data_IF_515385534395
#
_entry.id   IF_515385534395
#
_cell.length_a   1.000
_cell.length_b   1.000
_cell.length_c   1.000
_cell.angle_alpha   90.00
_cell.angle_beta   90.00
_cell.angle_gamma   90.00
#
_symmetry.space_group_name_H-M   'P 1'
#
loop_
_entity.id
_entity.type
_entity.pdbx_description
1 polymer ?
#
# COMPACT_ATOMS: atom_id res chain seq x y z
N UNK A 1 -9.50 23.39 -45.27
CA UNK A 1 -9.91 24.53 -44.50
C UNK A 1 -9.54 24.88 -42.97
N UNK A 2 -7.73 25.43 -43.66
CA UNK A 2 -7.03 25.44 -42.61
C UNK A 2 -6.56 27.39 -42.47
N UNK A 3 -7.14 27.93 -41.72
CA UNK A 3 -7.34 29.63 -41.40
C UNK A 3 -8.22 29.92 -40.95
N UNK A 4 -9.79 29.70 -40.86
CA UNK A 4 -10.83 30.76 -40.18
C UNK A 4 -10.72 30.06 -38.90
N UNK A 5 -10.61 31.38 -37.82
CA UNK A 5 -11.69 31.33 -36.34
C UNK A 5 -12.01 30.65 -36.15
N UNK A 6 -12.17 29.37 -35.62
CA UNK A 6 -13.28 29.14 -34.96
C UNK A 6 -14.04 29.68 -34.16
N UNK A 7 -15.48 29.40 -34.38
CA UNK A 7 -16.39 30.73 -33.07
C UNK A 7 -16.30 29.57 -32.10
N UNK A 8 -16.53 30.23 -30.79
CA UNK A 8 -16.68 29.50 -29.71
C UNK A 8 -17.85 28.20 -29.82
N UNK A 9 -19.19 28.14 -30.58
CA UNK A 9 -19.84 27.18 -30.69
C UNK A 9 -19.56 25.89 -31.39
N UNK A 10 -18.77 26.31 -32.73
CA UNK A 10 -17.38 25.56 -33.86
C UNK A 10 -16.46 24.62 -32.60
N UNK A 11 -15.75 25.36 -31.67
CA UNK A 11 -14.54 24.84 -30.63
C UNK A 11 -14.99 23.92 -30.21
N UNK A 12 -16.56 24.25 -29.37
CA UNK A 12 -16.99 22.74 -28.68
C UNK A 12 -17.67 22.10 -29.32
N UNK A 13 -18.01 22.45 -30.91
CA UNK A 13 -18.55 20.97 -31.02
C UNK A 13 -17.93 20.22 -31.57
N UNK A 14 -16.18 20.55 -31.87
CA UNK A 14 -14.99 20.22 -32.25
C UNK A 14 -14.59 19.18 -31.07
N UNK A 15 -14.79 19.79 -30.40
CA UNK A 15 -14.14 18.84 -28.38
C UNK A 15 -15.63 18.16 -28.08
N UNK A 16 -16.49 18.39 -28.28
CA UNK A 16 -17.64 17.03 -28.22
C UNK A 16 -17.36 16.05 -28.98
N UNK A 17 -16.72 16.22 -30.51
CA UNK A 17 -16.51 15.09 -31.45
C UNK A 17 -15.54 14.46 -30.91
N UNK A 18 -14.36 14.66 -30.54
CA UNK A 18 -13.19 14.29 -30.16
C UNK A 18 -13.47 13.32 -28.78
N UNK A 19 -14.24 14.27 -27.82
CA UNK A 19 -15.00 13.15 -26.95
C UNK A 19 -15.64 11.97 -26.66
N UNK A 20 -16.19 11.87 -27.99
CA UNK A 20 -16.67 10.75 -28.28
C UNK A 20 -18.46 10.69 -27.63
N UNK A 21 -19.34 9.96 -28.40
CA UNK A 21 -20.75 10.24 -28.24
C UNK A 21 -21.32 10.10 -26.85
N UNK A 22 -20.54 9.15 -26.36
CA UNK A 22 -21.20 8.79 -24.57
C UNK A 22 -20.69 10.21 -23.96
N UNK A 23 -19.50 10.57 -24.27
CA UNK A 23 -19.12 12.04 -23.34
C UNK A 23 -19.49 12.84 -23.78
N UNK A 24 -19.96 13.31 -25.22
CA UNK A 24 -20.51 14.16 -25.29
C UNK A 24 -22.52 14.41 -24.75
N UNK A 25 -22.91 13.27 -25.07
CA UNK A 25 -24.11 13.03 -24.45
C UNK A 25 -24.19 13.65 -23.47
N UNK A 26 -23.79 13.20 -22.07
CA UNK A 26 -23.71 13.83 -20.67
C UNK A 26 -23.75 15.58 -20.34
N UNK A 27 -22.14 16.09 -21.64
CA UNK A 27 -22.23 16.96 -21.37
C UNK A 27 -23.18 18.10 -22.28
N UNK A 28 -23.84 17.69 -23.30
CA UNK A 28 -24.94 18.23 -23.67
C UNK A 28 -26.69 18.03 -22.83
N UNK A 29 -26.11 17.77 -22.08
CA UNK A 29 -27.81 17.68 -20.89
C UNK A 29 -27.53 18.74 -19.91
N UNK A 30 -26.78 19.30 -19.89
CA UNK A 30 -26.21 20.40 -19.00
C UNK A 30 -26.27 21.85 -19.43
N UNK A 31 -25.96 21.91 -20.89
CA UNK A 31 -26.74 23.08 -21.93
C UNK A 31 -28.05 23.72 -22.31
N UNK A 32 -28.05 24.87 -21.73
CA UNK A 32 -29.71 25.22 -21.94
C UNK A 32 -30.32 24.96 -23.70
N UNK A 33 -31.52 24.65 -24.30
CA UNK A 33 -31.83 24.46 -25.08
C UNK A 33 -31.20 25.66 -26.47
N UNK A 34 -31.35 26.95 -26.22
CA UNK A 34 -30.70 27.73 -26.73
C UNK A 34 -29.55 27.49 -27.32
N UNK A 35 -28.29 26.75 -26.54
CA UNK A 35 -27.12 26.87 -26.65
C UNK A 35 -27.36 25.21 -27.18
N UNK A 36 -27.59 24.26 -26.97
CA UNK A 36 -27.87 23.09 -27.79
C UNK A 36 -28.15 22.98 -29.33
N UNK A 37 -29.03 24.02 -29.54
CA UNK A 37 -29.44 24.28 -30.66
C UNK A 37 -28.49 25.27 -31.12
N UNK A 38 -27.16 26.13 -30.85
CA UNK A 38 -26.52 26.46 -31.62
C UNK A 38 -25.34 25.46 -31.73
N UNK A 39 -24.64 24.63 -30.84
CA UNK A 39 -23.78 23.62 -30.73
C UNK A 39 -23.85 22.71 -31.43
N UNK A 40 -25.30 22.36 -31.67
CA UNK A 40 -26.13 21.00 -32.20
C UNK A 40 -25.98 22.03 -34.18
N UNK A 41 -26.06 22.73 -34.01
CA UNK A 41 -25.89 23.29 -35.77
C UNK A 41 -24.60 23.68 -36.12
N UNK A 42 -23.73 23.86 -35.07
CA UNK A 42 -22.15 23.56 -35.18
C UNK A 42 -21.60 22.12 -35.77
N UNK A 43 -22.12 21.32 -34.91
CA UNK A 43 -21.85 20.33 -35.26
C UNK A 43 -22.28 18.95 -36.39
N UNK A 44 -23.37 19.63 -36.73
CA UNK A 44 -23.91 19.13 -38.03
C UNK A 44 -23.32 20.00 -39.17
N UNK A 45 -22.85 21.32 -39.07
CA UNK A 45 -21.87 21.81 -40.50
C UNK A 45 -20.87 21.39 -40.69
N UNK A 46 -20.34 21.28 -39.23
CA UNK A 46 -18.39 20.53 -39.47
C UNK A 46 -18.29 18.82 -39.73
N UNK A 47 -18.62 19.21 -41.13
CA UNK A 47 -18.91 17.85 -42.09
C UNK A 47 -17.23 16.88 -41.80
N UNK A 48 -16.89 17.38 -41.38
CA UNK A 48 -15.33 16.47 -41.58
C UNK A 48 -14.05 17.63 -40.78
N UNK A 49 -13.86 17.11 -39.65
CA UNK A 49 -12.84 17.83 -39.23
C UNK A 49 -11.03 17.50 -39.05
N UNK A 50 -10.60 18.25 -39.24
CA UNK A 50 -8.99 17.94 -39.74
C UNK A 50 -8.73 17.46 -38.52
N UNK A 51 -7.65 16.59 -38.41
CA UNK A 51 -6.44 16.23 -37.22
C UNK A 51 -6.35 17.37 -36.43
N UNK A 52 -5.44 18.07 -37.21
CA UNK A 52 -4.88 19.36 -37.26
C UNK A 52 -5.86 20.63 -36.62
N UNK A 53 -6.65 20.57 -36.63
CA UNK A 53 -7.98 21.53 -36.13
C UNK A 53 -8.23 20.81 -34.62
N UNK A 54 -8.65 19.13 -34.26
CA UNK A 54 -8.81 18.57 -33.56
C UNK A 54 -7.61 18.90 -32.14
N UNK A 55 -6.37 19.19 -32.60
CA UNK A 55 -5.37 18.83 -32.15
C UNK A 55 -5.02 20.32 -31.21
N UNK A 56 -5.63 21.36 -31.99
CA UNK A 56 -5.49 22.88 -32.34
C UNK A 56 -6.44 23.18 -31.04
N UNK A 57 -7.61 22.76 -31.20
CA UNK A 57 -8.84 23.37 -30.37
C UNK A 57 -8.81 22.44 -28.81
N UNK A 58 -8.22 21.37 -29.36
CA UNK A 58 -7.91 20.67 -27.45
C UNK A 58 -7.01 21.03 -27.00
N UNK A 59 -5.31 21.63 -27.21
CA UNK A 59 -4.45 22.05 -26.90
C UNK A 59 -4.97 23.54 -26.48
N UNK A 60 -5.83 24.08 -26.80
CA UNK A 60 -6.30 25.50 -26.44
C UNK A 60 -6.97 25.46 -25.44
N UNK A 61 -8.33 24.66 -25.23
CA UNK A 61 -8.88 23.85 -24.54
C UNK A 61 -8.13 23.55 -22.88
N UNK A 62 -7.22 23.11 -22.98
CA UNK A 62 -5.87 22.48 -21.94
C UNK A 62 -5.45 24.17 -21.64
N UNK A 63 -4.60 24.64 -21.83
CA UNK A 63 -4.22 25.87 -21.27
C UNK A 63 -5.21 26.87 -20.82
N UNK A 64 -6.29 27.10 -21.58
CA UNK A 64 -7.63 27.81 -20.80
C UNK A 64 -7.66 27.19 -19.66
N UNK A 65 -8.11 25.71 -19.38
CA UNK A 65 -8.31 25.06 -18.00
C UNK A 65 -7.24 25.15 -17.34
N UNK A 66 -6.25 24.74 -17.39
CA UNK A 66 -4.61 25.00 -16.76
C UNK A 66 -4.84 26.53 -16.43
N UNK A 67 -5.15 27.81 -17.34
CA UNK A 67 -5.02 28.99 -16.50
C UNK A 67 -6.35 29.41 -15.86
N UNK A 68 -7.56 28.79 -15.83
CA UNK A 68 -9.04 28.90 -14.88
C UNK A 68 -8.58 28.27 -13.91
N UNK A 69 -8.01 26.88 -14.38
CA UNK A 69 -8.05 26.15 -13.02
C UNK A 69 -6.76 25.98 -12.00
N UNK A 70 -5.89 27.12 -12.35
CA UNK A 70 -4.67 27.61 -11.06
C UNK A 70 -4.84 27.19 -9.77
N UNK A 71 -6.17 27.38 -9.30
CA UNK A 71 -7.08 27.42 -7.67
C UNK A 71 -6.86 25.91 -7.71
N UNK A 72 -7.88 25.43 -8.14
CA UNK A 72 -8.47 23.90 -7.66
C UNK A 72 -8.71 22.71 -8.62
N UNK A 73 -7.67 22.03 -9.14
CA UNK A 73 -7.59 20.60 -9.93
C UNK A 73 -6.08 20.63 -9.05
N UNK A 74 -6.05 19.70 -8.23
CA UNK A 74 -4.76 18.88 -7.91
C UNK A 74 -4.57 17.53 -8.66
N UNK A 75 -4.00 18.07 -10.01
CA UNK A 75 -3.95 17.07 -10.62
C UNK A 75 -3.37 15.76 -10.32
N UNK A 76 -2.50 15.46 -9.07
CA UNK A 76 -2.16 14.60 -8.38
C UNK A 76 -3.20 13.97 -7.66
N UNK A 77 -4.46 14.28 -7.14
CA UNK A 77 -5.31 13.44 -6.57
C UNK A 77 -6.53 13.20 -7.84
N UNK A 78 -6.65 14.12 -8.99
CA UNK A 78 -7.31 13.36 -10.20
C UNK A 78 -6.31 12.04 -10.30
N UNK A 79 -4.66 11.91 -10.68
CA UNK A 79 -4.19 11.39 -11.10
C UNK A 79 -4.56 9.84 -10.55
N UNK A 80 -4.25 9.91 -8.49
CA UNK A 80 -4.48 9.35 -7.82
C UNK A 80 -5.88 8.69 -7.78
N UNK A 81 -6.84 9.07 -8.09
CA UNK A 81 -8.25 8.77 -8.69
C UNK A 81 -7.77 7.43 -9.46
N UNK A 82 -7.46 8.14 -10.61
CA UNK A 82 -7.48 7.22 -11.97
C UNK A 82 -6.83 6.01 -11.75
N UNK A 83 -5.37 5.85 -11.33
CA UNK A 83 -4.80 5.35 -10.47
C UNK A 83 -5.32 4.15 -9.54
N UNK A 84 -5.60 4.57 -8.69
CA UNK A 84 -6.11 3.93 -7.75
C UNK A 84 -7.31 2.98 -8.81
N UNK A 85 -8.39 3.72 -9.01
CA UNK A 85 -9.64 3.02 -10.10
C UNK A 85 -8.80 1.82 -11.43
N UNK A 86 -7.88 2.30 -11.84
CA UNK A 86 -7.86 1.44 -12.89
C UNK A 86 -6.60 0.42 -12.20
N UNK A 87 -6.06 0.07 -11.51
CA UNK A 87 -4.93 -0.93 -11.18
C UNK A 87 -5.12 -1.30 -9.57
N UNK A 88 -5.82 -0.84 -8.28
CA UNK A 88 -6.04 -1.14 -7.21
C UNK A 88 -5.15 -0.15 -6.31
N UNK A 89 -5.52 0.00 -5.06
CA UNK A 89 -4.76 1.22 -4.02
C UNK A 89 -3.23 1.12 -4.30
N UNK A 90 -3.41 -0.52 -3.78
CA UNK A 90 -1.80 -0.95 -3.35
C UNK A 90 -0.64 -0.49 -4.75
N UNK A 91 -1.14 -0.97 -5.66
CA UNK A 91 -0.31 -0.74 -6.99
C UNK A 91 -0.21 0.47 -7.79
N UNK A 92 -1.54 1.28 -7.65
CA UNK A 92 -1.35 2.56 -7.91
C UNK A 92 -0.59 3.66 -6.65
N UNK A 93 -0.01 2.92 -5.49
CA UNK A 93 0.52 3.77 -4.31
C UNK A 93 1.66 3.75 -5.11
N UNK A 94 2.31 2.29 -4.97
CA UNK A 94 3.84 2.05 -5.62
C UNK A 94 4.38 2.82 -7.00
N UNK A 95 2.84 2.64 -8.27
CA UNK A 95 3.18 3.90 -9.25
C UNK A 95 3.49 5.22 -8.98
N UNK A 96 2.23 5.54 -8.65
CA UNK A 96 2.21 7.55 -7.77
C UNK A 96 3.69 7.51 -7.03
N UNK A 97 4.08 6.90 -6.35
CA UNK A 97 5.04 6.83 -5.32
C UNK A 97 6.83 6.86 -6.31
N UNK A 98 6.45 5.89 -7.28
CA UNK A 98 7.47 6.04 -8.77
C UNK A 98 7.08 7.54 -9.30
N UNK A 99 6.17 7.60 -10.20
CA UNK A 99 6.36 8.97 -10.36
C UNK A 99 6.15 10.06 -9.80
N UNK A 100 6.24 10.19 -9.09
CA UNK A 100 6.47 11.67 -7.50
C UNK A 100 7.96 11.32 -7.65
N UNK A 101 8.59 10.17 -7.47
CA UNK A 101 10.12 10.43 -7.48
C UNK A 101 10.43 10.40 -8.83
N UNK A 102 10.45 10.50 -10.06
CA UNK A 102 10.78 10.40 -10.74
C UNK A 102 10.24 12.15 -11.72
N UNK A 103 9.39 12.73 -10.76
CA UNK A 103 8.66 13.92 -10.94
C UNK A 103 9.12 15.23 -10.03
N UNK A 104 10.35 14.87 -9.86
CA UNK A 104 10.90 15.95 -8.63
C UNK A 104 10.17 16.87 -7.78
N UNK A 105 10.12 16.15 -6.71
CA UNK A 105 9.22 16.51 -5.40
C UNK A 105 10.11 16.99 -4.65
N UNK A 106 11.13 17.75 -4.97
CA UNK A 106 12.17 17.96 -4.01
C UNK A 106 11.84 19.23 -2.70
N UNK A 107 12.89 18.59 -1.42
CA UNK A 107 12.51 19.69 -0.47
C UNK A 107 11.48 19.31 0.42
N UNK A 108 11.35 20.34 0.65
CA UNK A 108 10.22 20.83 1.72
C UNK A 108 8.80 20.06 1.09
N UNK A 109 8.26 19.83 0.03
CA UNK A 109 7.10 19.71 -0.75
C UNK A 109 7.12 17.64 -0.18
N UNK A 110 8.50 17.35 -0.06
CA UNK A 110 8.39 15.67 -0.07
C UNK A 110 7.57 15.36 1.27
N UNK A 111 7.75 16.42 2.34
CA UNK A 111 7.76 16.14 3.58
C UNK A 111 6.20 16.13 3.78
N UNK A 112 5.47 16.20 3.39
CA UNK A 112 3.99 16.57 2.80
C UNK A 112 3.86 14.91 2.53
N UNK A 113 4.35 14.38 1.91
CA UNK A 113 3.36 13.18 1.38
C UNK A 113 4.69 11.85 2.88
N UNK A 114 5.05 11.97 3.54
CA UNK A 114 6.31 11.24 4.58
C UNK A 114 5.07 10.57 6.08
N UNK A 115 5.06 9.72 6.25
CA UNK A 115 4.52 9.09 7.78
C UNK A 115 5.18 10.41 8.64
N UNK A 116 4.49 10.60 9.40
CA UNK A 116 4.98 12.07 10.42
C UNK A 116 5.92 11.41 11.45
N UNK A 117 5.97 10.06 11.50
CA UNK A 117 7.28 9.16 12.35
C UNK A 117 8.39 8.97 11.62
N UNK A 118 8.63 9.42 10.63
CA UNK A 118 9.53 9.42 9.27
C UNK A 118 10.53 10.53 9.68
N UNK A 119 9.70 11.21 9.42
CA UNK A 119 9.51 13.22 9.67
C UNK A 119 10.04 13.52 11.25
N UNK A 120 9.26 12.99 12.10
CA UNK A 120 10.17 13.07 13.49
C UNK A 120 11.03 12.33 13.35
N UNK A 121 11.29 11.61 13.09
CA UNK A 121 13.33 11.33 13.27
C UNK A 121 13.84 11.34 12.39
N UNK A 122 14.12 11.65 11.14
CA UNK A 122 14.90 12.97 11.03
C UNK A 122 15.03 14.19 11.25
N UNK A 123 14.07 14.84 12.05
CA UNK A 123 14.31 16.30 12.61
C UNK A 123 14.70 16.41 13.71
N UNK A 124 14.53 15.13 14.70
CA UNK A 124 15.38 14.38 16.12
C UNK A 124 16.95 14.90 16.49
N UNK A 125 17.68 15.93 15.82
CA UNK A 125 18.82 16.38 15.41
C UNK A 125 18.89 17.72 14.92
N UNK A 126 17.93 18.27 14.97
CA UNK A 126 17.91 19.48 14.19
C UNK A 126 17.42 20.55 15.16
N UNK A 127 17.76 21.91 14.49
CA UNK A 127 18.08 23.05 15.65
C UNK A 127 16.51 23.11 15.57
N UNK A 128 15.86 23.84 16.74
CA UNK A 128 14.24 23.96 16.76
C UNK A 128 13.54 25.23 16.19
N UNK A 129 14.72 25.81 15.08
CA UNK A 129 14.05 26.71 14.39
C UNK A 129 13.55 25.67 12.63
N UNK A 130 14.96 24.81 12.40
CA UNK A 130 14.34 24.28 11.18
C UNK A 130 13.26 23.31 11.48
N UNK A 131 12.74 22.96 12.99
CA UNK A 131 11.97 21.97 12.88
C UNK A 131 10.52 22.91 12.90
N UNK A 132 10.66 24.00 13.70
CA UNK A 132 9.45 24.98 13.36
C UNK A 132 9.52 25.42 12.10
N UNK A 133 10.14 25.55 11.34
CA UNK A 133 10.13 25.71 9.38
C UNK A 133 9.75 24.69 8.86
N UNK A 134 10.18 23.10 8.86
CA UNK A 134 9.21 21.94 8.68
C UNK A 134 7.89 22.47 9.21
N UNK A 135 7.29 22.33 10.16
CA UNK A 135 6.04 22.11 10.77
C UNK A 135 5.56 23.37 9.94
N UNK A 136 5.93 24.40 9.77
CA UNK A 136 4.85 25.52 9.46
C UNK A 136 4.25 25.25 7.90
N UNK A 137 5.17 24.14 7.00
CA UNK A 137 4.88 23.80 5.84
C UNK A 137 4.44 22.40 5.69
N UNK A 138 4.00 22.10 7.26
CA UNK A 138 3.48 20.82 7.19
C UNK A 138 1.66 21.23 7.17
N UNK A 139 0.69 20.04 6.74
CA UNK A 139 -0.74 20.29 7.10
C UNK A 139 -0.86 19.89 8.84
N UNK A 140 -1.88 20.71 9.45
CA UNK A 140 -2.06 20.91 10.86
C UNK A 140 -1.98 19.60 11.62
N UNK A 141 -2.20 18.78 10.99
CA UNK A 141 -2.50 17.16 11.23
C UNK A 141 -1.58 16.60 11.12
N UNK A 142 -0.85 16.32 10.51
CA UNK A 142 0.26 15.48 10.26
C UNK A 142 1.66 16.52 10.54
N UNK A 143 1.59 17.77 11.60
CA UNK A 143 2.42 19.07 12.11
C UNK A 143 2.17 18.61 13.38
N UNK A 144 0.85 17.92 14.10
CA UNK A 144 0.49 18.08 14.97
C UNK A 144 0.92 16.41 15.85
N UNK A 145 0.88 15.53 14.86
CA UNK A 145 1.74 14.26 15.13
C UNK A 145 2.81 13.95 14.98
N UNK A 146 3.92 14.87 14.36
CA UNK A 146 5.43 15.10 14.23
C UNK A 146 5.60 15.46 15.47
N UNK A 147 4.78 16.37 15.81
CA UNK A 147 5.22 17.15 17.08
C UNK A 147 5.03 16.38 18.37
N UNK A 148 3.72 15.56 18.55
CA UNK A 148 4.10 14.82 19.16
C UNK A 148 4.83 14.00 19.52
N UNK A 149 5.76 13.02 18.72
CA UNK A 149 6.87 12.16 18.46
C UNK A 149 8.16 12.78 18.66
N UNK A 150 8.30 14.06 18.64
CA UNK A 150 9.58 15.00 19.64
C UNK A 150 9.53 15.06 20.74
N UNK A 151 10.95 15.28 21.64
CA UNK A 151 11.35 14.89 22.89
C UNK A 151 10.26 16.19 23.69
N UNK A 152 9.65 16.34 24.22
CA UNK A 152 9.17 17.28 25.27
C UNK A 152 9.68 18.39 25.31
N UNK A 153 11.01 18.69 25.56
CA UNK A 153 11.73 20.04 25.49
C UNK A 153 11.70 20.66 24.35
N UNK A 154 12.05 20.04 23.24
CA UNK A 154 11.62 20.60 21.88
C UNK A 154 10.44 20.94 21.59
N UNK A 155 9.72 20.56 22.29
CA UNK A 155 8.07 20.54 21.31
C UNK A 155 7.45 22.56 21.61
N UNK A 156 7.93 22.46 23.02
CA UNK A 156 7.80 24.28 23.48
C UNK A 156 8.40 25.13 22.89
N UNK A 157 9.73 24.69 22.69
CA UNK A 157 10.82 25.66 21.79
C UNK A 157 10.19 25.91 20.19
N UNK A 158 10.04 24.99 19.98
CA UNK A 158 9.79 24.51 18.47
C UNK A 158 8.23 25.53 18.13
N UNK A 159 6.86 25.01 19.21
CA UNK A 159 5.82 25.75 18.94
C UNK A 159 5.78 26.98 18.96
N UNK A 160 6.56 28.12 19.85
CA UNK A 160 6.66 29.03 20.08
C UNK A 160 7.33 29.87 19.13
N UNK A 161 8.09 29.12 18.14
CA UNK A 161 8.97 29.31 17.06
C UNK A 161 7.82 29.76 16.01
N UNK A 162 7.16 28.62 15.69
CA UNK A 162 5.95 28.54 14.59
C UNK A 162 5.03 29.65 15.12
N UNK A 163 4.73 29.89 16.16
CA UNK A 163 3.86 31.29 16.58
C UNK A 163 4.49 32.50 16.17
N UNK A 164 5.59 32.63 16.48
CA UNK A 164 6.18 33.69 16.30
C UNK A 164 7.08 34.15 14.62
N UNK A 165 6.59 32.54 13.83
CA UNK A 165 7.01 33.37 12.14
C UNK A 165 6.23 33.77 11.34
N UNK A 166 6.74 35.76 11.51
CA UNK A 166 5.73 36.45 10.91
C UNK A 166 5.87 36.08 8.98
N UNK A 167 7.18 35.54 8.84
CA UNK A 167 7.36 35.38 7.12
C UNK A 167 8.63 34.75 6.98
N UNK A 168 8.75 34.24 6.04
CA UNK A 168 10.14 33.27 5.59
C UNK A 168 10.07 34.18 4.09
N UNK A 169 11.46 34.68 3.72
CA UNK A 169 11.41 35.26 2.71
C UNK A 169 11.40 34.33 1.82
N UNK A 170 10.98 34.47 0.75
CA UNK A 170 10.93 33.91 -0.74
C UNK A 170 12.80 33.07 -0.67
N UNK A 171 13.72 34.08 -1.06
CA UNK A 171 14.96 33.40 -1.69
C UNK A 171 14.87 32.61 -0.22
N UNK A 172 14.45 32.67 1.12
CA UNK A 172 15.13 31.68 1.88
C UNK A 172 14.78 30.41 2.29
N UNK A 173 13.33 29.71 1.21
CA UNK A 173 12.68 28.60 0.78
C UNK A 173 13.86 27.74 -0.08
N UNK A 174 14.41 28.28 -0.82
CA UNK A 174 15.51 27.28 -1.76
C UNK A 174 16.79 27.06 -0.68
N UNK A 175 17.37 28.24 -0.02
CA UNK A 175 18.28 27.32 1.20
C UNK A 175 17.90 26.78 1.90
N UNK A 176 16.25 26.95 2.64
CA UNK A 176 15.58 25.87 3.56
C UNK A 176 15.95 24.22 2.79
N UNK A 177 15.04 24.77 1.18
CA UNK A 177 15.18 23.00 0.81
C UNK A 177 16.21 22.61 0.42
N UNK A 178 17.47 23.10 0.00
CA UNK A 178 18.87 22.81 0.31
C UNK A 178 19.29 22.14 1.59
N UNK A 179 18.75 22.94 2.67
CA UNK A 179 19.01 22.26 3.78
C UNK A 179 18.85 20.93 3.65
N UNK A 180 17.02 21.18 4.02
CA UNK A 180 16.21 19.68 4.07
C UNK A 180 16.17 19.01 3.18
N UNK A 181 17.07 19.03 2.21
CA UNK A 181 17.00 17.82 1.50
C UNK A 181 18.18 17.27 1.28
N UNK A 182 19.58 17.76 2.19
CA UNK A 182 21.00 17.71 2.53
C UNK A 182 21.01 17.38 3.79
N UNK A 183 20.06 17.21 4.84
CA UNK A 183 20.33 17.04 5.88
C UNK A 183 18.86 16.26 6.56
N UNK A 184 17.99 16.58 6.41
CA UNK A 184 16.22 16.07 6.81
C UNK A 184 16.25 15.12 5.90
N UNK A 185 16.53 15.12 4.52
CA UNK A 185 16.31 13.98 3.49
C UNK A 185 17.34 12.64 4.00
N UNK A 186 18.28 13.25 3.86
CA UNK A 186 19.49 12.00 4.84
C UNK A 186 19.39 11.43 5.96
N UNK A 187 19.17 12.31 7.06
CA UNK A 187 18.69 11.79 8.23
C UNK A 187 17.60 10.42 8.29
N UNK A 188 16.49 11.30 7.39
CA UNK A 188 15.05 10.52 7.05
C UNK A 188 15.35 9.62 6.07
N UNK A 189 16.32 9.53 5.24
CA UNK A 189 16.79 7.90 4.30
C UNK A 189 17.56 7.06 5.60
N UNK A 190 18.65 7.47 5.92
CA UNK A 190 19.18 6.68 7.15
C UNK A 190 18.00 6.25 8.33
N UNK A 191 17.09 7.21 8.92
CA UNK A 191 16.30 6.65 9.94
C UNK A 191 14.79 5.78 9.05
N UNK A 192 14.73 6.35 7.43
CA UNK A 192 13.78 5.49 7.37
C UNK A 192 14.68 3.60 6.61
N UNK A 193 15.11 3.46 7.67
CA UNK A 193 15.20 1.96 7.27
C UNK A 193 13.67 1.39 7.49
N UNK A 194 12.93 1.49 6.24
CA UNK A 194 11.97 0.55 5.41
C UNK A 194 12.46 -0.94 5.96
N UNK A 195 12.16 -1.42 7.14
CA UNK A 195 11.75 -3.01 7.54
C UNK A 195 11.62 -3.77 6.14
N UNK A 196 12.23 -3.47 4.93
CA UNK A 196 12.35 -4.47 3.83
C UNK A 196 12.50 -5.76 3.84
N UNK A 197 13.56 -6.17 4.84
CA UNK A 197 13.79 -7.13 5.62
C UNK A 197 13.44 -7.43 6.67
N UNK A 198 14.10 -8.80 6.98
CA UNK A 198 13.76 -8.80 9.00
C UNK A 198 13.48 -10.82 8.18
N UNK A 199 13.65 -11.40 9.57
CA UNK A 199 13.23 -12.69 9.78
C UNK A 199 12.34 -13.56 9.17
N UNK A 200 11.25 -12.73 8.68
CA UNK A 200 9.71 -13.41 8.38
C UNK A 200 10.25 -13.33 6.52
N UNK A 201 10.95 -12.17 6.29
CA UNK A 201 10.70 -12.11 4.69
C UNK A 201 11.78 -12.98 4.28
N UNK A 202 13.12 -13.12 5.17
CA UNK A 202 14.00 -14.57 4.96
C UNK A 202 13.27 -15.77 4.78
N UNK A 203 12.33 -16.16 5.93
CA UNK A 203 11.20 -17.56 4.96
C UNK A 203 10.09 -17.43 4.49
N UNK A 204 9.38 -16.20 4.23
CA UNK A 204 8.70 -16.18 3.13
C UNK A 204 9.61 -16.38 2.05
N UNK A 205 10.41 -16.20 1.54
CA UNK A 205 11.38 -16.56 0.51
C UNK A 205 11.94 -17.67 0.56
N UNK A 206 12.73 -18.23 1.78
CA UNK A 206 13.20 -19.26 1.68
C UNK A 206 11.89 -20.92 1.38
N UNK A 207 10.51 -20.27 2.03
CA UNK A 207 9.89 -20.93 1.57
C UNK A 207 8.98 -21.16 0.20
N UNK A 208 9.78 -20.23 -0.46
CA UNK A 208 9.29 -20.12 -2.27
C UNK A 208 9.97 -20.56 -2.59
N UNK A 209 11.87 -20.90 -2.50
CA UNK A 209 12.53 -21.93 -3.25
C UNK A 209 12.84 -23.33 -3.08
N UNK A 210 13.24 -23.74 -3.48
CA UNK A 210 13.36 -25.38 -3.74
C UNK A 210 14.16 -25.98 -2.74
N UNK A 211 14.17 -27.13 -1.93
CA UNK A 211 14.29 -27.43 -0.43
C UNK A 211 16.02 -28.11 -0.98
N UNK A 212 16.27 -28.30 -1.96
CA UNK A 212 18.05 -28.13 -2.50
C UNK A 212 18.52 -27.10 -1.68
N UNK A 213 18.31 -25.92 -2.23
CA UNK A 213 18.78 -24.55 -2.07
C UNK A 213 18.42 -24.23 -0.58
N UNK A 214 17.05 -24.11 0.07
CA UNK A 214 17.02 -23.60 1.12
C UNK A 214 17.55 -24.25 2.38
N UNK A 215 17.28 -25.28 2.05
CA UNK A 215 18.67 -25.93 3.68
C UNK A 215 19.65 -25.83 3.45
N UNK A 216 20.64 -25.89 2.52
CA UNK A 216 22.17 -25.49 2.61
C UNK A 216 22.05 -24.13 3.23
N UNK A 217 21.44 -23.35 2.88
CA UNK A 217 21.00 -22.18 3.50
C UNK A 217 20.89 -21.55 4.56
N UNK A 218 20.23 -22.38 5.13
CA UNK A 218 19.66 -22.84 6.90
C UNK A 218 20.74 -22.75 7.58
N UNK A 219 21.33 -24.18 7.12
CA UNK A 219 22.51 -24.13 7.96
C UNK A 219 23.52 -23.59 7.86
N UNK A 220 23.79 -22.61 6.44
CA UNK A 220 24.91 -21.55 6.81
C UNK A 220 24.08 -20.44 7.71
N UNK A 221 23.02 -20.17 7.62
CA UNK A 221 22.45 -19.43 8.79
C UNK A 221 22.70 -19.43 9.97
N UNK A 222 22.39 -20.59 10.29
CA UNK A 222 22.69 -21.07 11.68
C UNK A 222 23.82 -21.44 12.17
N UNK A 223 25.12 -21.65 10.92
CA UNK A 223 26.27 -21.51 11.78
C UNK A 223 26.87 -20.32 11.87
N UNK A 224 26.54 -18.98 11.42
CA UNK A 224 26.47 -17.54 11.68
C UNK A 224 26.04 -17.20 12.71
N UNK A 225 24.81 -16.97 12.97
CA UNK A 225 24.01 -16.71 13.92
C UNK A 225 22.56 -17.78 14.16
N UNK A 226 22.75 -18.83 15.09
CA UNK A 226 21.85 -19.39 15.55
C UNK A 226 20.45 -19.16 15.87
N UNK A 227 20.56 -17.63 16.39
CA UNK A 227 19.03 -16.79 17.25
C UNK A 227 18.52 -16.45 15.81
N UNK A 228 18.99 -15.94 14.86
CA UNK A 228 18.44 -15.75 13.86
C UNK A 228 17.73 -16.83 12.88
N UNK A 229 18.60 -17.29 12.66
CA UNK A 229 18.06 -19.28 12.66
C UNK A 229 17.02 -19.99 12.74
N UNK A 230 16.74 -19.89 14.07
CA UNK A 230 15.20 -20.38 14.83
C UNK A 230 14.45 -19.14 15.11
N UNK A 231 14.74 -17.99 15.04
CA UNK A 231 13.89 -16.96 14.48
C UNK A 231 13.41 -17.33 13.19
N UNK A 232 13.80 -17.80 11.66
CA UNK A 232 13.67 -18.01 10.64
C UNK A 232 12.40 -18.78 10.52
N UNK A 233 13.36 -20.49 11.25
CA UNK A 233 12.67 -21.51 11.08
C UNK A 233 11.29 -21.28 11.75
N UNK A 234 11.05 -20.95 13.08
CA UNK A 234 9.80 -20.60 13.15
C UNK A 234 8.56 -19.70 12.77
N UNK A 235 9.38 -19.15 11.80
CA UNK A 235 8.12 -18.14 10.84
C UNK A 235 8.18 -19.26 9.23
N UNK A 236 9.10 -20.38 9.26
CA UNK A 236 9.04 -21.20 8.09
C UNK A 236 7.56 -22.17 7.95
N UNK A 237 7.39 -22.63 9.54
CA UNK A 237 6.52 -23.36 9.78
C UNK A 237 5.03 -22.70 9.49
N UNK A 238 4.63 -22.74 8.39
CA UNK A 238 2.95 -22.56 7.44
C UNK A 238 2.23 -23.76 7.78
N UNK A 239 0.76 -23.01 8.52
CA UNK A 239 -0.21 -24.05 8.90
C UNK A 239 -0.64 -24.67 7.40
N UNK A 240 -0.32 -24.37 6.21
CA UNK A 240 -0.80 -25.08 5.23
C UNK A 240 0.33 -26.55 5.01
N UNK A 241 1.10 -26.46 5.89
CA UNK A 241 1.98 -27.82 6.13
C UNK A 241 1.57 -28.85 5.86
N UNK A 242 0.29 -28.63 6.87
CA UNK A 242 -0.52 -29.92 7.13
C UNK A 242 -1.26 -30.20 6.04
N UNK A 243 -1.31 -29.89 4.88
CA UNK A 243 -1.71 -30.74 3.37
C UNK A 243 -0.95 -31.61 3.21
N UNK A 244 0.72 -31.57 3.65
CA UNK A 244 1.42 -32.40 3.05
C UNK A 244 1.48 -33.90 3.92
N UNK A 245 0.94 -33.69 5.00
CA UNK A 245 0.50 -34.49 6.26
C UNK A 245 -0.12 -35.52 5.93
N UNK A 246 0.19 -37.34 6.72
CA UNK A 246 -0.32 -38.09 5.87
C UNK A 246 -1.67 -38.21 6.70
N UNK A 247 -2.59 -38.94 6.56
CA UNK A 247 -4.28 -39.05 6.98
C UNK A 247 -4.06 -39.99 8.38
N UNK A 248 -3.40 -39.98 8.80
CA UNK A 248 -2.57 -40.97 10.23
C UNK A 248 -1.84 -39.94 11.00
N UNK A 249 -0.93 -39.31 10.37
CA UNK A 249 -0.35 -38.21 10.92
C UNK A 249 -1.53 -37.08 11.56
N UNK A 250 -2.16 -36.21 10.94
CA UNK A 250 -3.06 -35.49 11.15
C UNK A 250 -4.04 -35.97 12.07
N UNK A 251 -4.78 -37.65 11.81
CA UNK A 251 -5.64 -38.17 12.97
C UNK A 251 -4.86 -38.05 14.21
N UNK A 252 -3.57 -38.47 14.15
CA UNK A 252 -2.91 -38.33 15.72
C UNK A 252 -2.82 -36.53 16.37
N UNK A 253 -2.62 -35.86 15.35
CA UNK A 253 -2.26 -34.53 15.78
C UNK A 253 -3.89 -34.28 16.31
N UNK A 254 -4.49 -34.20 15.72
CA UNK A 254 -6.18 -34.41 15.73
C UNK A 254 -7.03 -34.64 17.80
N UNK A 255 -5.74 -35.35 18.27
CA UNK A 255 -5.77 -36.12 19.41
C UNK A 255 -5.27 -35.17 20.47
N UNK A 256 -4.20 -34.42 20.23
CA UNK A 256 -3.83 -33.91 21.01
C UNK A 256 -3.99 -31.74 20.71
N UNK A 257 -4.55 -31.97 19.77
CA UNK A 257 -5.28 -30.35 19.93
C UNK A 257 -6.40 -30.42 20.69
N UNK A 258 -6.84 -29.08 21.61
CA UNK A 258 -7.90 -29.36 21.83
C UNK A 258 -8.70 -28.42 20.66
N UNK A 259 -10.51 -29.00 21.08
CA UNK A 259 -11.73 -28.56 20.33
C UNK A 259 -11.88 -27.11 20.17
N UNK A 260 -11.51 -26.35 21.76
CA UNK A 260 -11.49 -25.25 21.13
C UNK A 260 -10.32 -24.15 20.13
N UNK A 261 -9.04 -24.87 20.21
CA UNK A 261 -8.02 -23.96 19.26
C UNK A 261 -8.03 -23.98 18.35
N UNK A 262 -8.65 -25.69 17.90
CA UNK A 262 -9.20 -25.96 16.56
C UNK A 262 -10.01 -24.92 15.64
N UNK A 263 -11.16 -24.86 16.75
CA UNK A 263 -12.14 -24.21 16.08
C UNK A 263 -11.69 -22.56 15.70
N UNK A 264 -10.39 -21.95 16.68
CA UNK A 264 -10.20 -20.89 16.05
C UNK A 264 -9.10 -21.16 15.35
N UNK A 265 -8.25 -21.97 15.34
CA UNK A 265 -7.54 -22.11 13.96
C UNK A 265 -8.08 -22.04 12.75
N UNK A 266 -9.17 -23.21 12.57
CA UNK A 266 -9.67 -23.40 11.34
C UNK A 266 -10.66 -22.17 10.86
N UNK A 267 -11.17 -20.48 11.44
CA UNK A 267 -11.77 -19.65 11.18
C UNK A 267 -10.90 -18.78 10.07
N UNK A 268 -9.31 -18.94 10.16
CA UNK A 268 -8.41 -18.04 8.90
C UNK A 268 -7.73 -19.45 8.24
N UNK A 269 -8.38 -20.81 8.27
CA UNK A 269 -7.55 -21.85 7.30
C UNK A 269 -8.36 -21.71 6.10
N UNK A 270 -7.33 -21.95 4.80
CA UNK A 270 -8.39 -22.41 3.99
C UNK A 270 -8.88 -23.44 3.05
N UNK A 271 -9.91 -23.68 2.56
CA UNK A 271 -10.97 -24.50 2.47
C UNK A 271 -10.30 -25.94 2.33
N UNK A 272 -8.88 -25.85 1.48
CA UNK A 272 -8.48 -26.86 0.90
C UNK A 272 -7.86 -27.69 2.50
N UNK A 273 -7.57 -27.07 3.34
CA UNK A 273 -6.79 -27.23 4.71
C UNK A 273 -7.99 -27.66 5.85
N UNK A 274 -9.19 -27.04 5.84
CA UNK A 274 -10.47 -27.48 6.41
C UNK A 274 -11.32 -28.90 6.06
N UNK A 275 -11.06 -28.93 4.91
CA UNK A 275 -11.55 -30.28 4.22
C UNK A 275 -10.40 -31.41 4.75
N UNK A 276 -9.35 -31.10 4.80
CA UNK A 276 -8.15 -31.95 4.51
C UNK A 276 -8.44 -32.82 6.18
N UNK A 277 -8.93 -31.64 7.05
CA UNK A 277 -8.81 -31.59 8.76
C UNK A 277 -10.70 -32.51 8.80
N UNK A 278 -11.49 -32.19 8.44
CA UNK A 278 -12.91 -32.56 8.67
C UNK A 278 -12.89 -34.00 8.05
N UNK A 279 -12.24 -34.66 7.14
CA UNK A 279 -12.08 -35.80 6.50
C UNK A 279 -11.33 -36.21 7.32
N UNK A 280 -10.39 -36.01 8.23
CA UNK A 280 -9.60 -37.12 8.92
C UNK A 280 -10.29 -37.06 10.67
N UNK A 281 -12.05 -36.80 10.83
CA UNK A 281 -12.55 -36.89 11.86
C UNK A 281 -13.15 -37.55 11.87
N UNK A 282 -14.27 -38.29 12.83
CA UNK A 282 -14.95 -38.75 12.57
C UNK A 282 -16.64 -37.82 11.65
N UNK A 283 -17.43 -38.43 11.36
CA UNK A 283 -18.41 -37.95 10.88
C UNK A 283 -18.94 -37.00 11.80
N UNK A 284 -19.39 -37.36 13.20
CA UNK A 284 -20.08 -36.51 13.92
C UNK A 284 -19.39 -35.45 14.34
N UNK A 285 -17.83 -35.70 14.63
CA UNK A 285 -16.83 -34.39 15.18
C UNK A 285 -16.88 -33.66 13.79
N UNK A 286 -16.89 -33.86 12.76
CA UNK A 286 -16.98 -32.67 11.73
C UNK A 286 -18.28 -32.29 11.55
N UNK A 287 -19.28 -32.76 11.74
CA UNK A 287 -20.53 -31.95 11.38
C UNK A 287 -20.66 -31.38 13.03
N UNK A 288 -20.33 -31.03 14.05
CA UNK A 288 -20.07 -30.47 15.17
C UNK A 288 -19.39 -29.39 14.74
N UNK A 289 -17.50 -29.43 14.61
CA UNK A 289 -17.24 -28.39 13.99
C UNK A 289 -17.52 -27.34 13.02
N UNK A 290 -18.19 -27.89 12.11
CA UNK A 290 -18.99 -27.52 11.16
C UNK A 290 -20.04 -26.05 11.77
N UNK A 291 -21.03 -27.05 12.55
CA UNK A 291 -21.82 -26.07 13.43
C UNK A 291 -21.49 -24.94 14.04
N UNK A 292 -20.08 -25.30 14.94
CA UNK A 292 -19.58 -24.20 15.72
C UNK A 292 -18.69 -23.71 14.82
N UNK A 293 -18.08 -23.79 13.59
CA UNK A 293 -17.40 -22.60 13.00
C UNK A 293 -18.47 -21.85 12.04
N UNK A 294 -19.82 -22.35 12.11
CA UNK A 294 -21.12 -21.36 11.43
C UNK A 294 -21.44 -20.53 12.92
N UNK A 295 -21.51 -21.23 14.15
CA UNK A 295 -22.25 -20.32 15.48
C UNK A 295 -20.76 -19.50 16.24
N UNK A 296 -19.69 -19.86 15.31
CA UNK A 296 -18.49 -18.87 15.69
C UNK A 296 -19.04 -17.11 15.19
N UNK A 297 -18.35 -16.50 16.19
CA UNK A 297 -18.58 -14.89 15.81
C UNK A 297 -17.39 -14.43 15.08
N UNK A 298 -17.53 -12.99 14.57
CA UNK A 298 -16.04 -12.86 14.19
C UNK A 298 -14.63 -13.10 15.70
N UNK A 299 -13.46 -13.56 14.89
CA UNK A 299 -12.30 -13.90 15.86
C UNK A 299 -11.11 -12.91 15.58
N UNK A 300 -10.64 -11.97 16.55
CA UNK A 300 -9.07 -11.45 15.21
C UNK A 300 -8.43 -12.48 14.95
N UNK A 301 -7.87 -11.56 14.08
CA UNK A 301 -6.84 -12.25 13.40
C UNK A 301 -5.16 -13.17 14.38
N UNK A 302 -4.95 -12.14 14.98
CA UNK A 302 -3.90 -12.74 16.26
C UNK A 302 -4.00 -13.54 16.97
N UNK A 303 -5.40 -13.96 17.08
CA UNK A 303 -6.12 -15.29 17.96
C UNK A 303 -5.96 -16.13 17.30
N UNK A 304 -6.27 -15.94 16.16
CA UNK A 304 -6.22 -17.46 14.80
C UNK A 304 -4.80 -17.92 14.71
N UNK A 305 -3.44 -16.66 14.48
CA UNK A 305 -2.67 -16.86 14.37
C UNK A 305 -1.94 -17.58 15.56
N UNK A 306 -2.86 -16.99 16.61
CA UNK A 306 -1.84 -17.70 17.87
C UNK A 306 -2.46 -19.20 17.92
N UNK A 307 -3.54 -19.41 17.69
CA UNK A 307 -4.21 -21.18 17.81
C UNK A 307 -3.59 -22.02 16.76
N UNK A 308 -3.25 -21.11 15.83
CA UNK A 308 -2.30 -22.00 14.57
C UNK A 308 -1.07 -22.26 15.05
N UNK A 309 -0.29 -21.59 15.70
CA UNK A 309 1.13 -21.30 16.18
C UNK A 309 1.09 -22.71 16.64
N UNK A 310 0.03 -22.67 17.80
CA UNK A 310 0.01 -23.86 19.02
C UNK A 310 0.04 -25.03 18.17
N UNK A 311 -0.89 -25.09 17.36
CA UNK A 311 -0.92 -26.54 16.76
C UNK A 311 0.25 -27.12 15.78
N UNK A 312 0.83 -25.80 15.51
CA UNK A 312 2.31 -26.41 14.64
C UNK A 312 3.09 -26.63 15.74
N UNK A 313 3.17 -26.63 16.64
CA UNK A 313 4.13 -26.67 17.90
C UNK A 313 4.29 -28.14 18.22
N UNK A 314 2.65 -28.61 18.24
CA UNK A 314 2.62 -30.01 18.45
C UNK A 314 3.02 -30.53 17.25
N UNK A 315 2.54 -30.17 16.35
CA UNK A 315 2.84 -30.85 15.14
C UNK A 315 4.31 -31.22 14.82
N UNK A 316 5.07 -29.87 15.01
CA UNK A 316 6.32 -29.75 14.77
C UNK A 316 7.36 -30.93 15.83
N UNK A 317 6.75 -31.29 17.42
CA UNK A 317 6.99 -32.33 18.43
C UNK A 317 6.51 -33.31 17.94
N UNK A 318 5.72 -34.19 17.19
CA UNK A 318 5.48 -35.11 16.43
C UNK A 318 5.97 -35.43 15.56
N UNK A 319 6.30 -34.23 14.87
CA UNK A 319 7.25 -34.69 13.30
C UNK A 319 8.82 -35.26 13.70
N UNK A 320 9.22 -34.66 14.64
CA UNK A 320 10.29 -34.58 15.64
C UNK A 320 10.25 -36.51 16.16
N UNK A 321 9.21 -36.50 16.58
CA UNK A 321 8.95 -37.99 17.05
C UNK A 321 8.86 -39.44 16.24
N UNK A 322 8.40 -38.42 15.13
CA UNK A 322 8.48 -39.41 14.17
C UNK A 322 6.93 -39.83 13.95
N UNK A 323 5.99 -39.19 14.69
CA UNK A 323 4.44 -40.01 14.98
C UNK A 323 3.85 -38.74 13.62
N UNK A 324 4.34 -37.66 12.74
CA UNK A 324 3.52 -37.01 12.17
C UNK A 324 4.84 -36.33 10.92
N UNK A 325 4.29 -36.81 9.83
CA UNK A 325 5.07 -36.89 8.68
C UNK A 325 4.89 -35.31 7.84
N UNK A 326 4.95 -33.66 8.08
CA UNK A 326 4.56 -33.05 8.15
C UNK A 326 4.66 -32.31 6.03
N UNK A 327 5.51 -33.41 5.77
CA UNK A 327 5.86 -33.00 4.30
C UNK A 327 6.66 -32.29 4.30
N UNK A 328 8.02 -32.26 5.09
CA UNK A 328 9.52 -31.28 4.85
C UNK A 328 9.85 -32.03 3.45
N UNK A 329 10.27 -31.21 2.43
CA UNK A 329 10.77 -31.47 1.47
C UNK A 329 11.72 -32.19 1.97
N UNK A 330 12.04 -33.57 1.64
CA UNK A 330 13.38 -34.60 2.75
C UNK A 330 14.36 -34.12 2.39
N UNK A 331 15.37 -33.96 3.80
CA UNK A 331 15.29 -34.79 4.79
C UNK A 331 16.84 -35.31 5.42
N UNK A 332 16.82 -35.70 6.70
CA UNK A 332 17.88 -36.15 7.37
C UNK A 332 19.16 -35.40 8.02
N UNK A 333 18.67 -35.13 9.46
CA UNK A 333 19.56 -35.39 10.23
C UNK A 333 19.98 -36.70 10.36
N UNK A 334 21.50 -37.22 10.44
CA UNK A 334 22.53 -38.40 11.34
C UNK A 334 22.04 -38.08 12.26
#
# INVERSE_FOLDING_TARGET
MAGEALSGPDRVAVLMMALGEEYAAELLKQFDPRELHRIGASMASLSSVGRDAVSTVVAEFNNELVNQNALVIDSRDFMKNVLTRALGRDKAKNVMDRILNEAGATGVEALKWMEAQAVAAGLRREHPQIIALVLSYLESAQAAEVLALLPETLRHDVLIRVATLDSVPTAAIGELNEVIEKQVMRNINAASSFKVGGPKRAAEILNAIDTGISTPLMDKIKGMDESLALRIEDLMVVFEHLLNADDRGIQNLLREVSSETLIVAMRGADETIREKILRNMSKRAAEMMRDDLESMGPVRLADVEAAQKDIMTIAKRMAEAGDLNLGSGGGGYV
#
